data_IF_622349219646
#
_entry.id   IF_622349219646
#
_cell.length_a   1.000
_cell.length_b   1.000
_cell.length_c   1.000
_cell.angle_alpha   90.00
_cell.angle_beta   90.00
_cell.angle_gamma   90.00
#
_symmetry.space_group_name_H-M   'P 1'
#
loop_
_entity.id
_entity.type
_entity.pdbx_description
1 polymer ?
#
# COMPACT_ATOMS: atom_id res chain seq x y z
N UNK A 1 -18.61 6.83 17.61
CA UNK A 1 -17.62 5.47 17.63
C UNK A 1 -17.23 4.97 16.00
N UNK A 2 -17.65 5.77 15.19
CA UNK A 2 -16.80 5.73 13.52
C UNK A 2 -15.57 6.71 13.78
N UNK A 3 -15.00 7.62 14.52
CA UNK A 3 -14.35 8.27 14.76
C UNK A 3 -13.14 7.53 15.20
N UNK A 4 -13.21 6.77 16.57
CA UNK A 4 -12.49 5.52 16.64
C UNK A 4 -12.09 4.87 15.67
N UNK A 5 -12.93 3.82 15.25
CA UNK A 5 -12.65 3.20 13.97
C UNK A 5 -11.79 4.05 13.07
N UNK A 6 -11.73 4.68 12.64
CA UNK A 6 -10.71 5.88 11.56
C UNK A 6 -9.41 6.11 12.18
N UNK A 7 -9.50 6.66 13.70
CA UNK A 7 -8.01 7.05 14.01
C UNK A 7 -7.34 5.70 14.50
N UNK A 8 -8.10 4.76 15.04
CA UNK A 8 -7.14 3.88 15.02
C UNK A 8 -6.53 2.85 13.65
N UNK A 9 -7.71 3.23 12.26
CA UNK A 9 -7.25 2.75 11.56
C UNK A 9 -5.96 3.31 10.57
N UNK A 10 -6.04 4.74 10.89
CA UNK A 10 -4.84 5.56 10.63
C UNK A 10 -4.11 5.15 10.96
N UNK A 11 -3.81 5.17 12.49
CA UNK A 11 -2.60 5.26 13.28
C UNK A 11 -1.93 3.64 12.88
N UNK A 12 -2.99 2.84 12.55
CA UNK A 12 -2.19 1.45 12.19
C UNK A 12 -1.55 1.52 10.58
N UNK A 13 -2.06 2.12 9.62
CA UNK A 13 -1.35 2.56 8.64
C UNK A 13 -0.10 3.52 8.59
N UNK A 14 0.03 3.98 9.91
CA UNK A 14 1.30 5.01 9.95
C UNK A 14 1.95 3.97 10.79
N UNK A 15 1.81 3.59 11.92
CA UNK A 15 2.84 2.49 12.75
C UNK A 15 3.24 1.40 12.30
N UNK A 16 2.42 0.76 11.54
CA UNK A 16 2.35 -0.40 11.11
C UNK A 16 1.38 -1.64 12.07
N UNK A 17 1.30 -1.17 13.01
CA UNK A 17 0.75 -2.48 14.49
C UNK A 17 -0.78 -1.59 14.94
N UNK A 18 -1.24 -2.66 15.89
CA UNK A 18 -2.60 -2.14 16.43
C UNK A 18 -2.02 -1.15 17.88
N UNK A 19 -2.35 -0.37 18.09
CA UNK A 19 -2.11 0.13 19.33
C UNK A 19 -1.74 -0.41 20.92
N UNK A 20 -0.70 -0.48 21.78
CA UNK A 20 -0.84 -1.57 23.10
C UNK A 20 -0.18 -0.40 24.02
N UNK A 21 -0.85 -0.13 24.84
CA UNK A 21 -0.78 -0.04 26.52
C UNK A 21 -0.98 1.68 25.94
N UNK A 22 0.00 2.27 26.37
CA UNK A 22 0.08 3.66 26.45
C UNK A 22 -0.47 4.64 24.72
N UNK A 23 0.19 3.76 24.13
CA UNK A 23 -0.25 4.10 22.52
C UNK A 23 -1.81 4.30 22.20
N UNK A 24 -2.66 3.88 22.99
CA UNK A 24 -3.68 4.06 23.26
C UNK A 24 -4.16 5.41 23.08
N UNK A 25 -3.21 6.52 23.92
CA UNK A 25 -3.48 7.66 24.13
C UNK A 25 -2.87 8.14 22.88
N UNK A 26 -2.47 8.27 22.26
CA UNK A 26 -2.12 8.67 20.69
C UNK A 26 -3.43 8.74 19.98
N UNK A 27 -4.36 7.40 19.99
CA UNK A 27 -5.37 7.12 19.06
C UNK A 27 -6.28 8.14 19.66
N UNK A 28 -7.03 8.16 20.78
CA UNK A 28 -7.68 8.76 21.46
C UNK A 28 -7.69 10.56 21.70
N UNK A 29 -6.72 11.32 21.84
CA UNK A 29 -6.02 12.48 21.53
C UNK A 29 -6.64 12.69 20.46
N UNK A 30 -6.57 11.96 19.10
CA UNK A 30 -6.90 12.39 18.11
C UNK A 30 -8.08 12.42 17.97
N UNK A 31 -9.01 11.45 18.62
CA UNK A 31 -10.70 11.33 18.49
C UNK A 31 -11.16 12.91 19.54
N UNK A 32 -10.53 12.30 20.53
CA UNK A 32 -10.53 13.98 21.36
C UNK A 32 -10.40 15.37 20.72
N UNK A 33 -9.71 15.63 19.99
CA UNK A 33 -9.63 17.13 18.75
C UNK A 33 -10.90 17.06 18.00
N UNK A 34 -11.23 15.77 17.64
CA UNK A 34 -12.97 15.74 16.62
C UNK A 34 -14.13 15.96 17.49
N UNK A 35 -13.76 15.72 19.43
CA UNK A 35 -15.09 15.71 19.70
C UNK A 35 -15.09 17.21 20.11
N UNK A 36 -13.68 17.87 20.29
CA UNK A 36 -14.09 19.24 20.51
C UNK A 36 -14.03 20.34 19.63
N UNK A 37 -13.60 19.41 17.96
CA UNK A 37 -14.46 20.55 16.66
C UNK A 37 -15.48 20.51 16.26
N UNK A 38 -16.30 19.23 17.22
CA UNK A 38 -18.19 20.02 17.33
C UNK A 38 -18.80 20.19 18.81
N UNK A 39 -17.68 20.99 18.97
CA UNK A 39 -18.40 21.47 20.36
C UNK A 39 -19.17 20.52 21.64
N UNK A 40 -18.73 19.41 21.51
CA UNK A 40 -19.24 18.03 22.50
C UNK A 40 -18.16 18.40 23.75
N UNK A 41 -18.66 18.21 24.55
CA UNK A 41 -17.83 17.98 25.87
C UNK A 41 -18.05 16.37 26.76
N UNK A 42 -16.99 15.96 26.55
CA UNK A 42 -17.22 14.27 27.12
C UNK A 42 -16.13 14.18 28.05
N UNK A 43 -15.60 13.59 29.13
CA UNK A 43 -14.28 13.55 29.72
C UNK A 43 -14.22 12.20 29.48
N UNK A 44 -12.80 12.76 29.35
CA UNK A 44 -11.26 11.72 29.03
C UNK A 44 -11.46 10.62 29.04
N UNK A 45 -11.69 10.15 30.64
CA UNK A 45 -11.85 8.72 30.91
C UNK A 45 -13.33 7.75 30.50
N UNK A 46 -14.28 8.37 29.94
CA UNK A 46 -15.11 7.96 29.81
C UNK A 46 -15.10 7.42 27.96
N UNK A 47 -14.34 8.81 27.45
CA UNK A 47 -14.00 8.36 26.04
C UNK A 47 -12.58 6.58 26.10
N UNK A 48 -12.16 6.65 27.04
CA UNK A 48 -10.85 5.20 27.01
C UNK A 48 -11.73 4.64 28.20
N UNK A 49 -12.61 4.19 28.45
CA UNK A 49 -13.25 3.67 28.65
C UNK A 49 -14.17 2.34 27.87
N UNK A 50 -14.70 3.79 27.10
CA UNK A 50 -15.80 3.44 25.93
C UNK A 50 -14.51 2.15 24.79
N UNK A 51 -13.28 3.05 24.65
CA UNK A 51 -11.97 2.33 23.96
C UNK A 51 -12.17 0.51 24.37
N UNK A 52 -11.93 0.85 25.31
CA UNK A 52 -11.69 -0.62 26.14
C UNK A 52 -12.57 -1.67 25.64
N UNK A 53 -13.60 -0.78 26.12
CA UNK A 53 -14.95 -1.87 25.88
C UNK A 53 -15.07 -2.31 24.68
N UNK A 54 -14.65 -1.59 23.22
CA UNK A 54 -14.54 -1.56 21.80
C UNK A 54 -13.72 -2.43 21.35
N UNK A 55 -12.37 -2.55 22.14
CA UNK A 55 -10.97 -2.53 21.68
C UNK A 55 -11.16 -4.20 20.81
N UNK A 56 -11.42 -5.38 21.12
CA UNK A 56 -12.02 -6.85 20.15
C UNK A 56 -12.95 -6.27 19.29
N UNK A 57 -13.78 -5.68 19.37
CA UNK A 57 -14.82 -5.66 18.12
C UNK A 57 -14.05 -5.16 16.87
N UNK A 58 -12.93 -3.81 17.61
CA UNK A 58 -12.28 -2.99 16.33
C UNK A 58 -11.10 -4.40 15.87
N UNK A 59 -10.49 -4.83 16.98
CA UNK A 59 -9.78 -5.73 16.29
C UNK A 59 -10.13 -6.89 15.01
N UNK A 60 -11.64 -7.50 15.44
CA UNK A 60 -12.06 -8.59 14.89
C UNK A 60 -12.73 -7.64 13.59
N UNK A 61 -12.63 -6.81 13.65
CA UNK A 61 -13.17 -6.08 12.31
C UNK A 61 -12.37 -5.70 11.45
N UNK A 62 -10.91 -5.50 11.97
CA UNK A 62 -9.88 -4.71 10.99
C UNK A 62 -9.12 -5.99 10.56
N UNK A 63 -9.16 -7.32 11.54
CA UNK A 63 -8.90 -8.06 10.53
C UNK A 63 -9.88 -9.00 9.46
N UNK A 64 -11.32 -8.58 9.61
CA UNK A 64 -12.40 -9.17 8.44
C UNK A 64 -12.17 -8.35 7.27
N UNK A 65 -11.39 -7.10 7.31
CA UNK A 65 -11.49 -6.34 6.39
C UNK A 65 -10.07 -6.70 6.22
N UNK A 66 -9.27 -7.42 6.23
CA UNK A 66 -7.97 -7.78 5.71
C UNK A 66 -6.51 -6.89 6.20
N UNK A 67 -6.93 -5.77 7.15
CA UNK A 67 -6.06 -4.91 7.16
C UNK A 67 -5.08 -5.02 8.24
N UNK A 68 -5.36 -6.26 9.20
CA UNK A 68 -4.41 -6.61 10.31
C UNK A 68 -4.79 -7.87 9.95
N UNK A 69 -3.08 -8.52 10.24
CA UNK A 69 -2.79 -10.15 10.55
C UNK A 69 -2.18 -10.65 11.51
N UNK A 70 -2.32 -11.73 12.45
CA UNK A 70 -1.88 -12.14 13.25
C UNK A 70 -0.65 -12.39 12.92
N UNK A 71 0.60 -11.85 13.71
CA UNK A 71 2.37 -12.90 13.54
C UNK A 71 2.84 -13.29 14.67
N UNK A 72 2.59 -14.60 15.03
CA UNK A 72 3.29 -14.58 16.56
C UNK A 72 2.42 -13.72 17.60
N UNK A 73 1.22 -13.79 17.84
CA UNK A 73 0.53 -13.06 18.76
C UNK A 73 0.49 -11.51 18.73
N UNK A 74 0.84 -10.99 17.98
CA UNK A 74 1.04 -9.53 17.36
C UNK A 74 0.40 -9.27 16.58
N UNK A 75 -0.56 -8.23 16.13
CA UNK A 75 -1.67 -7.67 15.29
C UNK A 75 -1.10 -6.82 14.32
N UNK A 76 -0.33 -7.34 13.21
CA UNK A 76 0.31 -6.00 12.15
C UNK A 76 -0.39 -5.65 11.00
N UNK A 77 -0.14 -4.95 10.71
CA UNK A 77 -0.68 -4.15 9.25
C UNK A 77 -0.35 -5.29 8.42
N UNK A 78 -0.94 -5.79 7.45
CA UNK A 78 -1.26 -6.26 6.25
C UNK A 78 -0.02 -5.42 5.45
N UNK A 79 0.87 -5.66 5.39
CA UNK A 79 1.53 -4.79 4.09
C UNK A 79 1.48 -5.10 2.65
N UNK A 80 0.26 -4.48 1.82
CA UNK A 80 -0.12 -4.27 0.28
C UNK A 80 1.58 -4.29 -0.54
N UNK A 81 1.47 -5.13 -1.10
CA UNK A 81 2.27 -4.78 -2.14
C UNK A 81 1.83 -4.08 -3.56
N UNK A 82 1.96 -3.00 -3.52
CA UNK A 82 1.17 -1.69 -4.80
C UNK A 82 2.53 -1.11 -5.45
N UNK A 83 2.15 -1.88 -6.94
CA UNK A 83 2.81 -1.32 -7.86
C UNK A 83 1.98 0.11 -8.91
N UNK A 84 2.66 0.99 -8.88
CA UNK A 84 2.59 2.28 -9.76
C UNK A 84 3.23 2.09 -11.05
N UNK A 85 2.52 1.93 -12.09
CA UNK A 85 2.39 1.92 -13.52
C UNK A 85 2.22 3.51 -14.56
N UNK A 86 2.88 3.59 -15.27
CA UNK A 86 2.80 4.78 -15.89
C UNK A 86 1.74 4.15 -17.11
N UNK A 87 0.88 4.59 -17.90
CA UNK A 87 0.44 4.42 -19.41
C UNK A 87 0.45 5.01 -20.10
N UNK A 88 0.08 5.03 -21.22
CA UNK A 88 -0.21 6.15 -22.60
C UNK A 88 -1.22 5.38 -22.70
N UNK A 89 -1.85 5.70 -23.92
CA UNK A 89 -3.68 5.37 -24.97
C UNK A 89 -3.05 4.20 -25.15
N UNK A 90 -1.91 3.73 -25.59
CA UNK A 90 -1.73 2.98 -26.38
C UNK A 90 -0.65 1.93 -26.18
N UNK A 91 0.52 2.00 -24.91
CA UNK A 91 1.30 1.08 -24.20
C UNK A 91 1.65 1.54 -22.73
N UNK A 92 2.41 0.89 -22.33
CA UNK A 92 2.94 0.81 -21.11
C UNK A 92 4.32 2.26 -21.30
N UNK A 93 4.66 2.95 -20.55
CA UNK A 93 5.52 4.00 -20.12
C UNK A 93 5.72 3.28 -18.89
N UNK A 94 7.08 2.37 -18.87
CA UNK A 94 7.76 2.27 -17.59
C UNK A 94 9.23 2.95 -17.69
N UNK A 95 9.40 4.03 -17.50
CA UNK A 95 11.42 4.67 -17.97
C UNK A 95 11.37 4.94 -16.32
N UNK A 96 11.70 4.78 -15.45
CA UNK A 96 11.83 5.36 -14.31
C UNK A 96 13.40 5.30 -14.02
N UNK A 97 14.34 6.08 -14.73
CA UNK A 97 15.77 6.82 -14.58
C UNK A 97 16.11 7.04 -13.00
N UNK A 98 17.03 7.24 -12.50
CA UNK A 98 17.60 7.23 -11.22
C UNK A 98 17.25 8.44 -10.38
N UNK A 99 17.14 9.66 -11.68
CA UNK A 99 17.06 11.02 -10.82
C UNK A 99 15.69 11.26 -10.85
N UNK A 100 14.33 9.37 -11.17
CA UNK A 100 13.39 10.34 -11.49
C UNK A 100 12.84 9.38 -10.10
N UNK A 101 13.36 8.24 -10.21
CA UNK A 101 13.08 6.97 -9.10
C UNK A 101 13.17 8.00 -7.35
N UNK A 102 13.80 8.80 -7.22
CA UNK A 102 13.87 9.49 -6.12
C UNK A 102 12.42 10.18 -5.76
N UNK A 103 12.04 11.21 -6.51
CA UNK A 103 10.93 11.96 -7.07
C UNK A 103 9.51 10.99 -7.08
N UNK A 104 9.94 9.84 -7.55
CA UNK A 104 8.90 8.86 -7.87
C UNK A 104 8.32 8.13 -6.21
N UNK A 105 9.70 7.84 -5.28
CA UNK A 105 9.64 7.10 -4.18
C UNK A 105 9.01 8.65 -3.48
N UNK A 106 8.78 9.74 -3.65
CA UNK A 106 8.91 10.48 -2.58
C UNK A 106 6.63 10.97 -2.83
N UNK A 107 6.20 11.01 -4.15
CA UNK A 107 4.90 10.22 -4.04
C UNK A 107 4.39 9.62 -3.36
N UNK A 108 4.85 8.66 -2.46
CA UNK A 108 4.97 7.35 -1.67
C UNK A 108 4.82 7.33 -0.58
N UNK A 109 5.34 8.04 0.03
CA UNK A 109 5.74 8.43 1.32
C UNK A 109 4.20 8.31 2.61
N UNK A 110 3.33 8.85 2.12
CA UNK A 110 2.53 8.87 2.85
C UNK A 110 1.92 7.49 2.98
N UNK A 111 2.30 6.23 2.13
CA UNK A 111 1.36 5.28 2.29
C UNK A 111 2.24 4.22 2.60
N UNK A 112 3.60 4.26 2.17
CA UNK A 112 4.86 3.39 1.81
C UNK A 112 5.79 3.86 2.35
N UNK A 113 6.77 3.23 3.34
CA UNK A 113 7.89 3.17 3.79
C UNK A 113 9.01 2.10 3.21
N UNK A 114 8.69 1.13 2.46
CA UNK A 114 9.43 -0.21 2.03
C UNK A 114 9.05 0.32 0.17
N UNK A 115 10.71 0.67 -0.43
CA UNK A 115 10.99 0.43 -1.75
C UNK A 115 11.01 -0.50 -2.40
N UNK A 116 11.11 -1.54 -3.28
CA UNK A 116 11.53 -2.63 -3.95
C UNK A 116 11.97 -2.12 -4.86
N UNK A 117 13.43 -1.83 -5.34
CA UNK A 117 13.92 -1.54 -6.56
C UNK A 117 15.07 -2.74 -6.96
N UNK A 118 15.34 -2.33 -8.40
CA UNK A 118 16.44 -3.64 -8.72
C UNK A 118 17.66 -3.81 -7.89
N UNK A 119 18.16 -2.85 -6.85
CA UNK A 119 18.93 -3.35 -5.96
C UNK A 119 18.83 -3.63 -4.97
N UNK A 120 17.57 -3.90 -4.75
CA UNK A 120 17.05 -4.40 -3.26
C UNK A 120 16.87 -5.95 -3.76
N UNK A 121 17.37 -6.65 -4.63
CA UNK A 121 17.59 -8.14 -5.08
C UNK A 121 18.97 -8.50 -4.84
N UNK A 122 18.77 -9.78 -4.46
CA UNK A 122 20.78 -10.39 -3.79
C UNK A 122 21.33 -10.81 -5.40
N UNK A 123 22.36 -9.94 -4.86
CA UNK A 123 23.09 -10.01 -6.30
C UNK A 123 23.08 -11.64 -6.84
N UNK A 124 23.24 -12.20 -8.09
CA UNK A 124 23.51 -13.55 -8.94
C UNK A 124 21.84 -14.45 -8.69
N UNK A 125 21.38 -14.01 -9.19
CA UNK A 125 20.18 -15.18 -9.37
C UNK A 125 19.80 -15.09 -11.18
N UNK A 126 19.87 -16.47 -11.16
CA UNK A 126 19.27 -16.59 -13.11
C UNK A 126 17.76 -16.11 -13.09
N UNK A 127 17.58 -15.79 -14.39
CA UNK A 127 15.79 -15.36 -14.50
C UNK A 127 14.72 -16.35 -13.94
N UNK A 128 14.89 -17.14 -13.63
CA UNK A 128 14.09 -18.42 -13.33
C UNK A 128 13.82 -18.33 -11.59
N UNK A 129 15.33 -18.38 -10.97
CA UNK A 129 15.18 -18.17 -9.09
C UNK A 129 14.80 -16.83 -8.99
N UNK A 130 15.00 -16.19 -9.72
CA UNK A 130 14.82 -15.19 -9.75
C UNK A 130 13.19 -14.60 -9.29
N UNK A 131 12.11 -14.50 -9.43
CA UNK A 131 11.03 -14.79 -9.32
C UNK A 131 10.71 -15.66 -7.72
N UNK A 132 10.95 -16.87 -8.14
CA UNK A 132 10.89 -17.08 -6.67
C UNK A 132 11.81 -16.32 -5.55
N UNK A 133 12.63 -15.61 -5.88
CA UNK A 133 13.51 -14.62 -4.99
C UNK A 133 12.42 -13.88 -4.62
N UNK A 134 12.07 -12.85 -5.11
CA UNK A 134 11.05 -12.21 -5.61
C UNK A 134 10.24 -12.14 -4.34
N UNK A 135 9.21 -13.16 -4.59
CA UNK A 135 8.38 -13.76 -3.85
C UNK A 135 8.61 -13.53 -2.11
N UNK A 136 9.94 -14.74 -1.79
CA UNK A 136 10.33 -14.85 -0.59
C UNK A 136 10.71 -13.65 0.30
N UNK A 137 11.41 -12.65 -0.71
CA UNK A 137 11.96 -11.32 -0.30
C UNK A 137 10.48 -10.67 -0.11
N UNK A 138 9.63 -10.74 -0.59
CA UNK A 138 8.07 -10.04 0.04
C UNK A 138 7.90 -10.68 1.02
N UNK A 139 7.61 -11.79 1.20
CA UNK A 139 7.24 -12.45 2.42
C UNK A 139 8.04 -12.22 3.65
N UNK A 140 9.33 -12.13 3.52
CA UNK A 140 10.28 -11.62 4.56
C UNK A 140 9.49 -10.46 4.71
N UNK A 141 9.67 -9.28 4.05
CA UNK A 141 9.22 -7.93 4.41
C UNK A 141 8.20 -7.49 4.76
N UNK A 142 7.03 -8.57 4.15
CA UNK A 142 5.15 -8.97 4.99
C UNK A 142 5.67 -9.05 6.55
N UNK A 143 6.26 -9.59 6.98
CA UNK A 143 6.36 -10.01 8.07
C UNK A 143 7.16 -9.01 9.31
N UNK A 144 7.30 -7.94 9.02
CA UNK A 144 8.15 -6.17 9.39
C UNK A 144 7.12 -5.81 9.63
N UNK A 145 7.50 -4.95 10.77
CA UNK A 145 6.27 -3.91 10.82
C UNK A 145 6.48 -2.36 10.04
N UNK A 146 5.63 -2.03 9.78
CA UNK A 146 5.74 -0.71 8.82
C UNK A 146 4.55 -0.29 7.83
N UNK A 147 4.49 0.33 7.11
CA UNK A 147 3.86 0.77 5.95
C UNK A 147 3.33 0.08 4.57
N UNK A 148 2.74 0.48 3.92
CA UNK A 148 2.82 -0.56 2.35
C UNK A 148 4.11 -0.75 1.63
N UNK A 149 4.67 -1.78 0.89
CA UNK A 149 5.28 -1.98 -0.14
C UNK A 149 5.50 -1.80 -1.52
N UNK A 150 6.42 -0.65 -2.22
CA UNK A 150 6.05 -0.23 -3.44
C UNK A 150 7.22 -0.65 -4.29
N UNK A 151 6.56 -1.25 -5.21
CA UNK A 151 7.70 -1.63 -6.85
C UNK A 151 7.51 -0.68 -7.80
N UNK A 152 9.35 -0.40 -7.81
CA UNK A 152 9.53 0.85 -8.82
C UNK A 152 10.71 -0.04 -9.62
N UNK A 153 10.14 -0.11 -10.77
CA UNK A 153 11.69 -0.18 -11.59
C UNK A 153 10.78 -0.19 -13.05
N UNK A 154 12.04 -0.51 -13.81
CA UNK A 154 12.14 -0.82 -15.35
C UNK A 154 11.15 -2.05 -15.31
N UNK A 155 10.42 -2.06 -16.76
CA UNK A 155 9.52 -3.02 -17.48
C UNK A 155 10.02 -4.20 -17.09
N UNK A 156 11.17 -5.15 -17.22
CA UNK A 156 11.95 -6.22 -16.57
C UNK A 156 11.57 -6.58 -15.34
N UNK A 157 12.06 -5.69 -14.74
CA UNK A 157 12.02 -5.87 -12.81
C UNK A 157 10.35 -6.10 -12.35
N UNK A 158 9.60 -5.41 -13.19
CA UNK A 158 8.63 -5.06 -12.52
C UNK A 158 7.07 -6.61 -12.72
N UNK A 159 8.01 -7.12 -14.16
CA UNK A 159 7.02 -8.21 -15.02
C UNK A 159 7.12 -9.26 -13.92
N UNK A 160 8.32 -9.58 -13.39
CA UNK A 160 8.36 -10.60 -12.76
C UNK A 160 6.95 -11.01 -11.22
N UNK A 161 6.93 -9.55 -10.83
CA UNK A 161 6.05 -9.45 -9.63
C UNK A 161 4.85 -9.42 -10.25
N UNK A 162 4.08 -9.10 -11.71
CA UNK A 162 2.99 -9.35 -12.34
C UNK A 162 2.68 -10.85 -12.29
N UNK A 163 3.67 -11.48 -13.09
CA UNK A 163 3.46 -12.55 -13.57
C UNK A 163 3.02 -13.66 -12.54
N UNK A 164 3.84 -12.98 -11.07
CA UNK A 164 3.56 -13.92 -10.19
C UNK A 164 2.33 -14.00 -9.41
N UNK A 165 1.56 -12.42 -9.33
CA UNK A 165 0.63 -12.59 -8.61
C UNK A 165 0.58 -11.97 -7.36
N UNK A 166 2.22 -11.40 -7.25
CA UNK A 166 2.32 -10.74 -6.37
C UNK A 166 1.77 -9.53 -5.35
N UNK A 167 1.33 -9.00 -6.58
CA UNK A 167 0.58 -7.55 -6.37
C UNK A 167 -0.34 -7.21 -5.96
N UNK A 168 -0.76 -6.85 -4.89
CA UNK A 168 -2.49 -6.69 -4.25
C UNK A 168 -3.07 -5.78 -4.33
N UNK A 169 -2.22 -4.07 -5.17
CA UNK A 169 -2.73 -3.24 -5.48
C UNK A 169 -1.83 -2.54 -6.55
N UNK A 170 -2.75 -1.45 -7.37
CA UNK A 170 -2.04 -0.89 -8.92
C UNK A 170 -3.08 0.20 -9.10
N UNK A 171 -1.76 1.16 -9.47
CA UNK A 171 -1.82 2.72 -9.32
C UNK A 171 -1.33 3.23 -10.23
N UNK A 172 -2.54 3.28 -11.35
CA UNK A 172 -2.16 3.45 -12.70
C UNK A 172 -2.58 4.55 -13.45
N UNK A 173 -1.10 5.31 -13.99
CA UNK A 173 -1.25 6.61 -14.22
C UNK A 173 -1.60 6.45 -16.13
N UNK A 174 -2.81 7.16 -16.41
CA UNK A 174 -2.93 7.18 -17.96
C UNK A 174 -2.22 8.72 -18.36
N UNK A 175 -1.62 8.86 -18.88
CA UNK A 175 -0.82 9.97 -19.39
C UNK A 175 -1.71 10.03 -21.18
N UNK A 176 -2.48 10.93 -21.24
CA UNK A 176 -3.18 11.30 -22.83
C UNK A 176 -2.34 11.10 -23.91
N UNK A 177 -0.99 10.41 -24.03
CA UNK A 177 0.01 10.67 -25.27
C UNK A 177 -0.60 9.13 -26.00
N UNK A 178 0.13 9.45 -27.03
CA UNK A 178 -0.09 8.14 -27.86
C UNK A 178 1.70 7.70 -28.10
N UNK A 179 2.34 7.24 -28.03
CA UNK A 179 3.88 6.08 -27.93
C UNK A 179 4.00 5.48 -29.37
N UNK A 180 5.31 5.93 -30.01
CA UNK A 180 5.55 5.03 -31.17
C UNK A 180 5.23 3.72 -30.78
N UNK A 181 5.60 2.95 -32.30
CA UNK A 181 5.21 1.43 -32.11
C UNK A 181 6.31 0.59 -31.41
N UNK A 182 7.72 1.57 -31.30
CA UNK A 182 8.41 0.82 -30.72
C UNK A 182 8.36 0.56 -28.99
N UNK A 183 7.65 1.97 -28.85
CA UNK A 183 7.74 2.35 -27.28
C UNK A 183 6.72 1.44 -26.76
N UNK A 184 5.77 1.53 -27.75
CA UNK A 184 4.49 0.90 -27.32
C UNK A 184 4.12 -0.75 -27.04
N UNK A 185 5.41 -1.43 -27.77
CA UNK A 185 5.53 -2.53 -27.11
C UNK A 185 6.52 -3.35 -26.64
N UNK A 186 6.88 -2.48 -25.70
CA UNK A 186 8.37 -2.30 -24.98
C UNK A 186 7.93 -3.58 -23.75
N UNK A 187 6.47 -3.68 -23.33
CA UNK A 187 6.32 -4.45 -22.37
C UNK A 187 5.32 -5.43 -23.23
N UNK A 188 5.01 -6.90 -23.23
CA UNK A 188 3.85 -7.80 -23.06
C UNK A 188 3.69 -8.05 -21.97
N UNK A 189 2.77 -7.92 -21.34
CA UNK A 189 1.92 -8.92 -20.06
C UNK A 189 1.00 -9.62 -20.54
N UNK A 190 1.91 -10.82 -20.61
CA UNK A 190 0.73 -12.04 -21.30
C UNK A 190 -0.40 -12.99 -20.51
N UNK A 191 -0.57 -12.27 -19.05
CA UNK A 191 -1.34 -12.16 -18.23
C UNK A 191 -2.46 -11.28 -17.81
N UNK A 192 -3.89 -11.94 -17.90
CA UNK A 192 -5.16 -11.36 -17.88
C UNK A 192 -4.97 -11.66 -16.40
N UNK A 193 -5.81 -10.33 -15.67
CA UNK A 193 -5.29 -10.12 -14.46
C UNK A 193 -7.04 -9.17 -13.76
N UNK A 194 -7.42 -10.11 -12.80
CA UNK A 194 -8.95 -9.57 -12.35
C UNK A 194 -8.83 -8.30 -11.47
N UNK A 195 -9.08 -7.34 -11.52
CA UNK A 195 -8.88 -5.97 -11.35
C UNK A 195 -10.35 -5.67 -10.68
N UNK A 196 -10.37 -5.16 -9.28
CA UNK A 196 -11.77 -4.06 -9.00
C UNK A 196 -11.19 -2.90 -8.52
N UNK A 197 -12.36 -1.81 -9.73
CA UNK A 197 -11.35 -0.23 -9.48
C UNK A 197 -11.80 0.26 -8.06
N UNK A 198 -10.91 0.91 -7.28
CA UNK A 198 -11.37 1.43 -6.26
C UNK A 198 -11.60 2.83 -6.48
N UNK A 199 -10.65 3.58 -6.98
CA UNK A 199 -11.02 4.96 -7.11
C UNK A 199 -10.73 5.53 -8.63
N UNK A 200 -10.98 6.52 -8.98
CA UNK A 200 -10.61 7.30 -10.11
C UNK A 200 -10.01 8.47 -9.55
N UNK A 201 -9.17 9.47 -9.99
CA UNK A 201 -8.42 11.01 -9.85
C UNK A 201 -7.96 11.47 -10.97
N UNK A 202 -8.23 12.42 -11.21
CA UNK A 202 -7.46 13.91 -12.55
C UNK A 202 -6.35 14.30 -11.73
N UNK A 203 -5.04 14.08 -12.38
CA UNK A 203 -3.97 15.15 -11.41
C UNK A 203 -3.32 15.84 -13.23
N UNK A 204 -3.59 17.21 -13.28
CA UNK A 204 -3.20 17.54 -14.44
C UNK A 204 -4.07 16.92 -15.52
N UNK A 205 -3.49 16.47 -16.51
CA UNK A 205 -3.98 16.22 -17.32
C UNK A 205 -3.67 14.90 -17.15
N UNK A 206 -3.47 14.00 -16.67
CA UNK A 206 -3.38 12.77 -16.18
C UNK A 206 -4.68 12.03 -15.91
N UNK A 207 -4.92 10.84 -16.10
CA UNK A 207 -5.89 10.16 -14.88
C UNK A 207 -5.28 9.04 -14.35
N UNK A 208 -5.44 9.12 -12.89
CA UNK A 208 -4.84 7.80 -11.81
C UNK A 208 -5.67 7.35 -11.06
N UNK A 209 -5.90 5.72 -11.68
CA UNK A 209 -6.65 5.14 -11.17
C UNK A 209 -6.06 3.64 -10.24
N UNK A 210 -6.73 3.87 -9.30
CA UNK A 210 -6.38 2.78 -8.08
C UNK A 210 -7.15 1.52 -8.17
N UNK A 211 -6.17 0.35 -8.65
CA UNK A 211 -7.37 -0.71 -8.72
C UNK A 211 -6.73 -1.92 -7.57
N UNK A 212 -7.34 -2.85 -7.00
CA UNK A 212 -7.12 -4.05 -6.10
C UNK A 212 -7.20 -5.60 -6.81
N UNK A 213 -6.18 -6.12 -6.94
CA UNK A 213 -6.42 -7.05 -7.26
C UNK A 213 -7.32 -8.31 -6.53
N UNK A 214 -8.29 -8.77 -7.44
CA UNK A 214 -9.45 -10.05 -6.63
C UNK A 214 -8.58 -11.20 -6.91
N UNK A 215 -8.44 -12.02 -5.95
CA UNK A 215 -8.23 -13.54 -5.59
C UNK A 215 -8.70 -14.42 -5.21
#
# INVERSE_FOLDING_TARGET
MQELYSQCREYIIETGRFPCKDEKYTVLDKVYDKIEERDIWIPYTEVYQHFLSKETKLKNRLMKEGLLVDHNGKLKLFRKVILPITTSLNGIIIDVDDIDLQKEKEKYTEIADTFLTKESLPNQVEDAKEDEAKKDLVDIIRKENGKHIIVIGKSKFIKGFIEEDIIDEYIITIKPLILSENEANSIKLNKKMNLKLLSVKKEGADAVLRYKRIR
#
